data_IF_485515331783
#
_entry.id   IF_485515331783
#
_cell.length_a   1.000
_cell.length_b   1.000
_cell.length_c   1.000
_cell.angle_alpha   90.00
_cell.angle_beta   90.00
_cell.angle_gamma   90.00
#
_symmetry.space_group_name_H-M   'P 1'
#
loop_
_entity.id
_entity.type
_entity.pdbx_description
1 polymer ?
#
# COMPACT_ATOMS: atom_id res chain seq x y z
N UNK A 1 -10.71 7.71 7.00
CA UNK A 1 -8.70 6.95 7.65
C UNK A 1 -8.50 8.46 8.22
N UNK A 2 -7.62 8.36 8.78
CA UNK A 2 -6.94 9.74 9.26
C UNK A 2 -5.67 9.13 8.89
N UNK A 3 -4.87 10.32 8.14
CA UNK A 3 -3.50 10.63 7.65
C UNK A 3 -2.77 11.32 8.31
N UNK A 4 -2.91 10.50 9.59
CA UNK A 4 -1.97 11.19 10.55
C UNK A 4 -1.37 10.13 11.54
N UNK A 5 -0.16 10.33 11.81
CA UNK A 5 0.85 9.56 12.70
C UNK A 5 0.48 9.27 14.32
N UNK A 6 -0.01 7.71 14.25
CA UNK A 6 -0.75 7.76 15.94
C UNK A 6 0.34 8.21 16.72
N UNK A 7 1.26 8.33 16.73
CA UNK A 7 2.79 8.33 17.86
C UNK A 7 3.12 9.83 17.93
N UNK A 8 3.10 10.55 16.82
CA UNK A 8 3.33 12.38 16.72
C UNK A 8 2.45 13.14 15.92
N UNK A 9 1.55 12.39 15.58
CA UNK A 9 0.16 13.34 14.94
C UNK A 9 0.53 14.11 13.86
N UNK A 10 1.95 14.13 13.31
CA UNK A 10 2.11 14.51 12.17
C UNK A 10 1.05 14.01 11.26
N UNK A 11 1.61 14.71 9.80
CA UNK A 11 0.59 14.13 8.08
C UNK A 11 1.55 13.23 8.16
N UNK A 12 0.44 12.56 7.42
CA UNK A 12 1.47 10.77 6.74
C UNK A 12 1.51 11.14 5.46
N UNK A 13 2.77 10.91 4.74
CA UNK A 13 2.77 10.78 3.01
C UNK A 13 2.91 9.71 2.89
N UNK A 14 2.32 9.49 1.26
CA UNK A 14 2.34 8.54 0.35
C UNK A 14 3.71 7.95 0.02
N UNK A 15 4.04 6.64 0.45
CA UNK A 15 5.04 6.05 0.05
C UNK A 15 5.23 5.40 -0.71
N UNK A 16 3.77 4.42 -0.92
CA UNK A 16 3.62 3.98 -2.21
C UNK A 16 2.66 3.20 -2.61
N UNK A 17 1.85 3.63 -3.34
CA UNK A 17 0.35 3.69 -4.17
C UNK A 17 0.49 1.75 -5.05
N UNK A 18 -1.56 1.34 -5.42
CA UNK A 18 -1.18 0.13 -5.35
C UNK A 18 -1.10 0.01 -7.11
N UNK A 19 -0.47 -1.12 -7.81
CA UNK A 19 -0.17 -0.20 -9.09
C UNK A 19 -1.59 -0.43 -9.97
N UNK A 20 -2.67 -1.22 -9.43
CA UNK A 20 -3.67 -1.33 -9.89
C UNK A 20 -5.32 -0.64 -9.37
N UNK A 21 -4.72 0.14 -8.36
CA UNK A 21 -6.48 1.06 -8.32
C UNK A 21 -5.40 2.30 -7.90
N UNK A 22 -4.39 2.64 -8.29
CA UNK A 22 -3.68 3.65 -7.78
C UNK A 22 -3.82 4.44 -6.25
N UNK A 23 -4.51 3.55 -5.47
CA UNK A 23 -4.79 4.00 -4.26
C UNK A 23 -3.36 3.77 -3.19
N UNK A 24 -3.20 4.44 -1.79
CA UNK A 24 -2.07 4.39 -1.09
C UNK A 24 -2.19 3.03 -0.38
N UNK A 25 -0.73 2.80 -0.23
CA UNK A 25 -0.54 1.23 0.37
C UNK A 25 0.41 1.24 1.04
N UNK A 26 1.00 2.04 1.30
CA UNK A 26 2.17 2.44 2.50
C UNK A 26 2.19 4.25 2.80
N UNK A 27 2.17 4.30 3.76
CA UNK A 27 2.12 5.97 4.48
C UNK A 27 3.27 5.77 5.60
N UNK A 28 4.16 7.23 5.17
CA UNK A 28 5.45 7.03 6.35
C UNK A 28 5.36 8.40 6.90
N UNK A 29 5.98 8.31 8.13
CA UNK A 29 5.81 9.56 8.46
C UNK A 29 7.15 9.67 9.17
N UNK A 30 7.51 11.16 8.43
CA UNK A 30 8.72 12.00 8.36
C UNK A 30 9.63 12.23 9.78
N UNK A 31 8.39 12.85 11.12
CA UNK A 31 8.46 13.24 11.90
C UNK A 31 9.44 11.66 12.75
N UNK A 32 8.61 10.71 12.80
CA UNK A 32 9.22 9.66 13.34
C UNK A 32 10.09 8.54 12.52
N UNK A 33 10.12 8.68 11.50
CA UNK A 33 10.96 8.36 10.20
C UNK A 33 10.70 6.49 10.13
N UNK A 34 8.99 6.10 10.61
CA UNK A 34 8.50 5.04 10.90
C UNK A 34 7.52 5.06 9.81
N UNK A 35 7.39 3.58 8.99
CA UNK A 35 6.05 3.33 8.03
C UNK A 35 5.07 3.25 9.48
N UNK A 36 4.17 4.65 8.92
CA UNK A 36 2.80 4.65 9.67
C UNK A 36 1.79 3.59 9.94
N UNK A 37 1.48 2.86 8.42
CA UNK A 37 0.21 2.44 8.53
C UNK A 37 0.86 1.20 6.56
N UNK A 38 0.39 0.09 6.75
CA UNK A 38 0.33 -0.74 5.24
C UNK A 38 -1.23 -0.90 4.89
N UNK A 39 -1.75 -0.52 4.08
CA UNK A 39 -3.06 -0.55 3.55
C UNK A 39 -3.48 -1.89 2.81
N UNK A 40 -4.20 -2.86 3.19
CA UNK A 40 -4.00 -4.19 1.80
C UNK A 40 -5.51 -3.66 1.13
N UNK A 41 -5.44 -3.68 -0.12
CA UNK A 41 -6.21 -4.11 -0.62
C UNK A 41 -7.05 -5.23 -1.26
N UNK A 42 -7.54 -6.02 -0.83
CA UNK A 42 -7.38 -7.55 -1.59
C UNK A 42 -8.04 -7.88 -2.38
N UNK A 43 -8.94 -7.36 -3.37
CA UNK A 43 -9.92 -7.30 -4.49
C UNK A 43 -8.46 -7.13 -5.56
N UNK A 44 -7.56 -5.90 -5.44
CA UNK A 44 -6.30 -5.95 -6.18
C UNK A 44 -5.02 -7.13 -5.90
N UNK A 45 -5.12 -7.53 -4.81
CA UNK A 45 -3.93 -8.73 -4.26
C UNK A 45 -4.88 -9.74 -5.57
N UNK A 46 -5.91 -10.03 -5.51
CA UNK A 46 -6.31 -11.36 -6.48
C UNK A 46 -6.08 -11.01 -7.63
N UNK A 47 -6.04 -9.68 -8.03
CA UNK A 47 -5.97 -9.69 -9.60
C UNK A 47 -4.18 -9.61 -9.88
N UNK A 48 -3.34 -9.78 -8.70
CA UNK A 48 -2.04 -9.92 -8.89
C UNK A 48 -1.81 -11.37 -9.42
N UNK A 49 -2.53 -12.07 -8.30
CA UNK A 49 -2.19 -13.56 -8.31
C UNK A 49 -2.52 -14.14 -8.92
N UNK A 50 -4.17 -13.58 -10.13
CA UNK A 50 -4.28 -14.21 -11.55
C UNK A 50 -3.46 -13.85 -12.78
N UNK A 51 -2.83 -12.69 -12.68
CA UNK A 51 -2.02 -12.56 -13.46
C UNK A 51 -0.48 -13.38 -13.35
N UNK A 52 -0.04 -13.28 -12.35
CA UNK A 52 0.81 -14.39 -11.62
C UNK A 52 0.72 -16.08 -12.21
N UNK A 53 -0.36 -16.48 -11.88
CA UNK A 53 -0.40 -17.67 -12.29
C UNK A 53 -1.03 -18.15 -14.04
N UNK A 54 -1.65 -16.28 -14.52
CA UNK A 54 -1.47 -16.82 -16.23
C UNK A 54 -0.15 -16.45 -16.78
N UNK A 55 0.86 -16.05 -16.05
CA UNK A 55 2.13 -15.44 -16.80
C UNK A 55 3.13 -17.26 -16.67
N UNK A 56 2.34 -17.98 -15.71
CA UNK A 56 3.08 -19.10 -15.28
C UNK A 56 2.62 -20.54 -15.90
N UNK A 57 1.13 -20.37 -16.91
CA UNK A 57 0.50 -21.38 -17.80
C UNK A 57 1.05 -21.10 -19.20
N UNK A 58 1.94 -20.21 -19.55
CA UNK A 58 2.41 -19.92 -20.66
C UNK A 58 3.68 -20.74 -21.23
N UNK A 59 4.35 -21.03 -20.69
CA UNK A 59 5.65 -21.50 -20.51
C UNK A 59 5.71 -23.08 -20.84
#
# INVERSE_FOLDING_TARGET
MSNKCTVCNSNLEVEKTCKFCNEPTRLFCHTCGVIAEKIEHPACMVLDVNQMLLASTTN
#
